data_IF_671617177296
#
_entry.id   IF_671617177296
#
_cell.length_a   1.000
_cell.length_b   1.000
_cell.length_c   1.000
_cell.angle_alpha   90.00
_cell.angle_beta   90.00
_cell.angle_gamma   90.00
#
_symmetry.space_group_name_H-M   'P 1'
#
loop_
_entity.id
_entity.type
_entity.pdbx_description
1 polymer ?
#
# COMPACT_ATOMS: atom_id res chain seq x y z
N UNK A 1 -6.83 -17.34 24.31
CA UNK A 1 -7.99 -16.88 23.31
C UNK A 1 -6.50 -17.17 21.82
N UNK A 2 -7.13 -17.38 20.97
CA UNK A 2 -6.56 -17.45 19.75
C UNK A 2 -6.57 -16.06 19.28
N UNK A 3 -5.38 -15.43 18.99
CA UNK A 3 -5.03 -14.24 18.24
C UNK A 3 -5.66 -14.07 16.70
N UNK A 4 -6.28 -12.37 16.48
CA UNK A 4 -7.28 -12.64 15.33
C UNK A 4 -6.64 -12.65 14.29
N UNK A 5 -7.31 -13.54 13.30
CA UNK A 5 -6.15 -14.08 12.29
C UNK A 5 -6.27 -13.01 10.98
N UNK A 6 -6.27 -11.40 11.27
CA UNK A 6 -6.04 -10.06 10.59
C UNK A 6 -5.61 -9.45 11.60
N UNK A 7 -4.76 -8.55 10.56
CA UNK A 7 -3.40 -7.88 11.03
C UNK A 7 -3.61 -6.43 10.36
N UNK A 8 -2.80 -5.18 10.85
CA UNK A 8 -2.90 -3.80 10.95
C UNK A 8 -1.32 -3.91 10.72
N UNK A 9 -1.18 -3.16 9.55
CA UNK A 9 0.69 -2.93 9.06
C UNK A 9 0.89 -1.25 8.77
N UNK A 10 1.44 -1.16 9.59
CA UNK A 10 2.09 0.61 9.52
C UNK A 10 3.14 1.17 9.37
N UNK A 11 3.93 1.83 8.40
CA UNK A 11 5.18 2.64 8.90
C UNK A 11 4.57 3.75 10.08
N UNK A 12 5.50 4.68 10.55
CA UNK A 12 5.27 5.68 11.30
C UNK A 12 6.63 6.28 11.26
N UNK A 13 6.53 7.68 11.59
CA UNK A 13 7.61 8.25 12.14
C UNK A 13 7.86 8.42 14.09
N UNK A 14 8.55 8.56 14.54
CA UNK A 14 8.58 8.28 16.19
C UNK A 14 7.87 9.42 16.88
N UNK A 15 7.52 10.26 16.14
CA UNK A 15 6.63 11.63 16.95
C UNK A 15 4.86 11.30 16.15
N UNK A 16 4.74 10.47 16.08
CA UNK A 16 3.58 9.84 15.00
C UNK A 16 2.48 9.38 16.59
N UNK A 17 1.35 9.42 16.37
CA UNK A 17 0.57 8.59 17.51
C UNK A 17 0.14 7.55 16.76
N UNK A 18 0.26 6.53 16.89
CA UNK A 18 -0.33 5.22 16.58
C UNK A 18 -1.25 4.65 17.98
N UNK A 19 -1.34 4.74 18.63
CA UNK A 19 -1.91 4.40 20.18
C UNK A 19 -3.44 3.62 19.45
N UNK A 20 -4.42 4.74 18.96
CA UNK A 20 -5.44 4.55 18.42
C UNK A 20 -5.80 3.62 17.82
N UNK A 21 -5.05 2.41 17.06
CA UNK A 21 -4.54 0.69 16.36
C UNK A 21 -5.24 0.17 17.90
N UNK A 22 -4.47 0.05 18.49
CA UNK A 22 -4.66 -0.77 19.41
C UNK A 22 -5.80 -0.42 20.57
N UNK A 23 -6.67 0.92 20.95
CA UNK A 23 -7.26 0.95 21.60
C UNK A 23 -8.79 1.26 20.72
N UNK A 24 -8.78 1.29 19.43
CA UNK A 24 -10.00 1.10 18.45
C UNK A 24 -10.10 -0.25 18.00
N UNK A 25 -9.12 -0.62 17.61
CA UNK A 25 -9.36 -1.86 16.66
C UNK A 25 -9.16 -2.82 17.85
N UNK A 26 -9.50 -3.87 18.57
CA UNK A 26 -8.68 -4.55 19.24
C UNK A 26 -9.07 -5.76 18.81
N UNK A 27 -9.99 -5.93 17.85
CA UNK A 27 -10.19 -7.38 16.87
C UNK A 27 -9.02 -7.61 15.66
N UNK A 28 -8.04 -6.59 15.88
CA UNK A 28 -7.13 -6.63 14.63
C UNK A 28 -5.51 -7.10 15.34
N UNK A 29 -4.83 -7.91 15.08
CA UNK A 29 -3.36 -7.89 15.47
C UNK A 29 -2.65 -6.20 14.88
N UNK A 30 -1.79 -5.60 15.36
CA UNK A 30 -1.03 -4.79 15.11
C UNK A 30 0.69 -4.86 14.82
N UNK A 31 1.15 -4.69 13.53
CA UNK A 31 2.79 -3.92 13.74
C UNK A 31 3.15 -2.86 12.90
N UNK A 32 3.58 -2.00 13.87
CA UNK A 32 3.95 -0.65 13.77
C UNK A 32 5.64 -0.62 13.34
N UNK A 33 6.10 -0.29 12.21
CA UNK A 33 7.44 -0.19 12.34
C UNK A 33 7.72 1.58 12.62
N UNK A 34 8.63 1.64 13.38
CA UNK A 34 8.88 3.24 13.48
C UNK A 34 10.29 3.41 12.32
N UNK A 35 10.21 4.20 11.31
CA UNK A 35 11.02 4.45 10.18
C UNK A 35 12.28 5.32 10.42
N UNK A 36 11.97 5.95 10.93
CA UNK A 36 13.00 7.05 11.88
C UNK A 36 13.88 7.19 12.90
N UNK A 37 13.79 6.02 13.61
CA UNK A 37 14.46 5.37 14.71
C UNK A 37 14.60 4.09 14.90
N UNK A 38 16.08 3.50 14.47
CA UNK A 38 17.19 2.41 14.30
C UNK A 38 16.90 1.86 15.94
N UNK A 39 16.36 2.60 16.72
CA UNK A 39 16.74 1.98 18.14
C UNK A 39 15.39 1.65 18.86
N UNK A 40 14.04 1.74 17.63
CA UNK A 40 12.57 1.33 17.71
C UNK A 40 12.51 -0.48 17.97
N UNK A 41 11.76 -0.51 18.50
CA UNK A 41 11.87 -2.54 18.74
C UNK A 41 11.33 -3.10 17.25
N UNK A 42 10.42 -2.67 16.75
CA UNK A 42 10.08 -2.41 15.38
C UNK A 42 10.18 -1.37 14.45
N UNK A 43 11.31 -1.61 13.32
CA UNK A 43 12.23 -0.28 12.63
C UNK A 43 12.24 -1.02 11.38
N UNK A 44 12.66 0.12 10.33
CA UNK A 44 12.86 -0.40 8.83
C UNK A 44 14.24 -0.44 9.01
N UNK A 45 15.45 -1.09 8.41
CA UNK A 45 17.01 -0.77 8.01
C UNK A 45 17.13 0.38 7.60
N UNK A 46 16.64 1.47 6.86
CA UNK A 46 16.77 2.71 6.48
C UNK A 46 15.09 2.99 6.18
N UNK A 47 15.46 4.45 6.39
CA UNK A 47 13.81 5.57 6.33
C UNK A 47 14.20 5.72 4.71
N UNK A 48 13.60 5.23 3.71
CA UNK A 48 13.44 5.23 2.20
C UNK A 48 12.43 4.36 1.91
N UNK A 49 11.68 5.12 0.97
CA UNK A 49 10.17 4.37 0.08
C UNK A 49 9.19 4.55 1.00
N UNK A 50 8.99 5.71 1.50
CA UNK A 50 8.02 6.13 2.76
C UNK A 50 7.44 4.75 3.27
N UNK A 51 5.88 4.55 3.25
CA UNK A 51 4.92 3.44 3.45
C UNK A 51 5.56 2.01 2.77
N UNK A 52 6.06 2.00 1.84
CA UNK A 52 6.53 1.05 0.51
C UNK A 52 7.28 -0.11 1.54
N UNK A 53 8.20 0.84 2.24
CA UNK A 53 9.77 -0.19 3.02
C UNK A 53 8.92 -0.92 4.21
N UNK A 54 8.23 -0.56 5.52
CA UNK A 54 7.57 -1.16 5.98
C UNK A 54 6.57 -2.32 5.56
N UNK A 55 6.16 -2.05 4.85
CA UNK A 55 4.99 -2.85 4.36
C UNK A 55 6.00 -4.36 3.48
N UNK A 56 6.97 -4.03 2.47
CA UNK A 56 7.27 -5.01 2.10
C UNK A 56 8.33 -6.03 3.37
N UNK A 57 9.00 -4.97 4.24
CA UNK A 57 9.65 -5.87 5.64
C UNK A 57 8.43 -6.14 6.37
N UNK A 58 7.52 -6.17 6.36
CA UNK A 58 6.31 -7.07 6.96
C UNK A 58 6.02 -8.21 6.18
N UNK A 59 5.69 -8.18 4.86
CA UNK A 59 5.62 -9.33 4.09
C UNK A 59 7.11 -10.13 4.29
N UNK A 60 8.10 -9.75 4.19
CA UNK A 60 9.52 -10.40 4.17
C UNK A 60 9.58 -11.05 4.91
N UNK A 61 9.37 -10.84 6.29
CA UNK A 61 9.19 -11.40 7.30
C UNK A 61 8.59 -11.86 8.58
N UNK A 62 7.33 -12.26 7.58
CA UNK A 62 6.31 -13.21 8.46
C UNK A 62 5.44 -13.64 7.17
N UNK A 63 6.52 -13.72 5.78
CA UNK A 63 6.12 -14.65 4.34
C UNK A 63 5.22 -16.08 5.26
N UNK A 64 5.88 -16.87 5.49
CA UNK A 64 5.42 -18.07 5.88
C UNK A 64 4.32 -18.04 7.25
N UNK A 65 3.58 -16.88 8.03
CA UNK A 65 3.00 -17.27 8.83
C UNK A 65 2.09 -15.64 8.48
N UNK A 66 2.04 -15.23 7.83
CA UNK A 66 0.69 -14.36 7.45
C UNK A 66 -0.79 -14.56 7.80
N UNK A 67 -1.33 -13.66 8.71
CA UNK A 67 -2.82 -14.21 8.72
C UNK A 67 -3.41 -13.88 7.45
N UNK A 68 -4.98 -14.49 7.40
CA UNK A 68 -5.72 -14.47 6.01
C UNK A 68 -6.06 -13.05 5.40
N UNK A 69 -6.36 -11.70 6.39
CA UNK A 69 -6.11 -10.55 5.79
C UNK A 69 -5.22 -9.74 6.92
N UNK A 70 -4.90 -9.03 5.93
CA UNK A 70 -3.37 -7.83 5.90
C UNK A 70 -4.29 -6.89 5.43
N UNK A 71 -4.21 -5.98 6.16
CA UNK A 71 -4.63 -4.01 6.00
C UNK A 71 -3.40 -3.15 6.24
N UNK A 72 -2.51 -2.85 5.01
CA UNK A 72 -1.74 -1.55 4.95
C UNK A 72 -1.85 -0.47 5.00
N UNK A 73 -1.79 0.11 5.88
CA UNK A 73 -2.53 1.98 6.69
C UNK A 73 -1.48 2.49 6.91
N UNK A 74 -1.65 3.93 6.32
CA UNK A 74 -0.65 4.75 6.80
C UNK A 74 -0.68 5.09 8.75
N UNK A 75 -0.34 5.97 9.59
CA UNK A 75 -0.01 6.28 10.87
C UNK A 75 -1.11 6.94 11.44
N UNK A 76 -1.56 8.11 10.16
CA UNK A 76 -2.89 9.05 10.75
C UNK A 76 -4.01 8.35 10.84
N UNK A 77 -4.63 8.49 12.41
CA UNK A 77 -5.96 7.96 12.17
C UNK A 77 -7.04 8.95 11.76
N UNK A 78 -6.75 9.90 11.94
CA UNK A 78 -7.92 11.15 11.03
C UNK A 78 -7.42 12.63 11.05
N UNK A 79 -8.03 13.51 10.15
CA UNK A 79 -8.44 14.44 10.01
C UNK A 79 -7.38 14.93 8.32
N UNK A 80 -7.86 16.56 8.90
CA UNK A 80 -7.21 17.30 7.14
C UNK A 80 -6.70 18.35 8.00
N UNK A 81 -5.24 18.49 7.18
CA UNK A 81 -4.77 17.44 5.73
C UNK A 81 -3.81 16.64 6.18
N UNK A 82 -3.93 15.99 7.73
CA UNK A 82 -2.62 14.37 7.31
C UNK A 82 -3.21 13.64 7.09
N UNK A 83 -4.59 13.52 7.00
CA UNK A 83 -5.47 12.17 6.78
C UNK A 83 -6.69 12.41 5.15
N UNK A 84 -6.48 13.03 4.47
CA UNK A 84 -7.14 13.62 3.04
C UNK A 84 -7.02 12.30 2.46
N UNK A 85 -6.70 11.35 2.47
CA UNK A 85 -6.56 10.41 1.60
C UNK A 85 -7.35 9.56 2.02
N UNK A 86 -7.72 9.33 2.94
CA UNK A 86 -8.84 8.08 3.97
C UNK A 86 -9.97 8.78 3.56
N UNK A 87 -10.70 7.88 2.45
CA UNK A 87 -12.39 7.57 1.54
C UNK A 87 -13.46 7.27 2.47
N UNK A 88 -13.55 8.07 3.93
CA UNK A 88 -14.40 7.69 5.02
C UNK A 88 -15.52 9.19 5.58
N UNK A 89 -16.19 9.39 6.01
CA UNK A 89 -16.54 10.28 6.67
C UNK A 89 -15.26 10.76 7.79
N UNK A 90 -15.49 12.07 7.88
CA UNK A 90 -14.12 12.60 8.44
C UNK A 90 -12.69 12.03 8.53
N UNK A 91 -12.52 11.71 7.43
CA UNK A 91 -11.03 10.91 7.01
C UNK A 91 -10.92 10.03 8.27
N UNK A 92 -11.87 9.15 8.33
CA UNK A 92 -11.38 7.89 9.77
C UNK A 92 -10.56 6.68 9.18
N UNK A 93 -9.37 6.35 9.49
CA UNK A 93 -8.95 5.15 8.97
C UNK A 93 -9.55 3.75 10.38
N UNK A 94 -10.21 3.95 11.39
CA UNK A 94 -10.70 3.24 12.04
C UNK A 94 -11.99 3.23 11.51
N UNK A 95 -13.09 4.04 10.86
CA UNK A 95 -14.26 3.93 10.78
C UNK A 95 -13.77 2.90 8.62
N UNK A 96 -12.55 3.23 8.32
CA UNK A 96 -12.43 2.03 7.07
C UNK A 96 -12.19 0.68 7.75
N UNK A 97 -11.53 0.64 8.03
CA UNK A 97 -10.94 -0.83 8.92
C UNK A 97 -12.34 -2.03 9.53
N UNK A 98 -13.05 -1.03 10.22
CA UNK A 98 -14.20 -1.31 10.72
C UNK A 98 -15.56 -2.14 9.84
N UNK A 99 -15.28 -1.25 9.02
CA UNK A 99 -16.25 -1.67 7.85
C UNK A 99 -15.85 -2.33 6.69
N UNK A 100 -14.95 -2.84 6.70
CA UNK A 100 -14.03 -3.34 5.66
C UNK A 100 -15.09 -4.81 5.40
N UNK A 101 -15.28 -5.32 4.19
CA UNK A 101 -15.49 -6.57 3.51
C UNK A 101 -15.15 -7.22 3.84
N UNK A 102 -14.59 -7.63 4.29
CA UNK A 102 -13.27 -8.84 4.79
C UNK A 102 -13.72 -10.06 3.50
N UNK A 103 -14.51 -10.42 2.98
CA UNK A 103 -14.97 -11.22 2.53
C UNK A 103 -14.86 -11.11 0.63
N UNK A 104 -14.66 -10.15 0.46
CA UNK A 104 -14.40 -9.09 -0.70
C UNK A 104 -13.10 -9.07 -0.70
N UNK A 105 -12.68 -9.04 0.06
CA UNK A 105 -10.68 -8.82 0.05
C UNK A 105 -10.61 -10.25 0.18
N UNK A 106 -11.01 -11.52 0.82
CA UNK A 106 -10.80 -12.81 0.30
C UNK A 106 -10.93 -13.00 -1.23
N UNK A 107 -12.19 -13.15 -1.62
CA UNK A 107 -12.56 -13.66 -3.20
C UNK A 107 -12.04 -12.25 -3.82
N UNK A 108 -11.59 -11.38 -4.04
CA UNK A 108 -10.84 -10.51 -5.14
C UNK A 108 -9.22 -10.21 -4.85
N UNK A 109 -8.71 -10.83 -3.53
CA UNK A 109 -7.77 -10.99 -3.49
C UNK A 109 -7.04 -9.75 -2.95
N UNK A 110 -7.18 -8.27 -3.44
CA UNK A 110 -6.97 -6.80 -3.48
C UNK A 110 -8.14 -6.11 -3.00
N UNK A 111 -8.13 -5.21 -2.22
CA UNK A 111 -8.79 -4.12 -2.04
C UNK A 111 -8.29 -2.78 -1.84
N UNK A 112 -8.04 -1.82 -2.22
CA UNK A 112 -8.05 -0.29 -2.23
C UNK A 112 -9.12 0.09 -1.23
N UNK A 113 -8.51 0.54 -0.26
CA UNK A 113 -9.24 1.00 0.93
C UNK A 113 -9.93 2.70 0.32
N UNK A 114 -9.12 3.70 -0.42
CA UNK A 114 -9.61 4.56 -1.24
C UNK A 114 -10.52 4.22 -2.58
N UNK A 115 -11.89 4.79 -2.41
CA UNK A 115 -12.48 4.42 -3.84
C UNK A 115 -12.76 5.65 -4.35
N UNK A 116 -12.67 7.03 -3.99
CA UNK A 116 -12.30 8.76 -5.01
C UNK A 116 -11.31 8.20 -5.61
N UNK A 117 -11.39 8.06 -7.13
CA UNK A 117 -10.56 7.98 -8.22
C UNK A 117 -9.46 9.46 -7.93
N UNK A 118 -9.84 10.51 -7.82
CA UNK A 118 -8.92 11.32 -7.99
C UNK A 118 -8.39 12.14 -6.98
N UNK A 119 -6.98 12.01 -6.19
CA UNK A 119 -6.08 11.54 -7.67
C UNK A 119 -6.15 10.23 -8.11
N UNK A 120 -5.20 9.71 -9.29
CA UNK A 120 -5.12 8.31 -9.29
C UNK A 120 -5.51 7.59 -10.34
N UNK A 121 -6.77 7.84 -10.76
CA UNK A 121 -7.46 7.21 -11.72
C UNK A 121 -8.39 8.12 -12.88
N UNK A 122 -8.00 7.71 -14.12
CA UNK A 122 -7.69 6.83 -14.65
C UNK A 122 -6.81 6.80 -15.30
N UNK A 123 -5.42 7.54 -14.93
CA UNK A 123 -4.71 7.72 -16.01
C UNK A 123 -3.44 8.66 -15.72
N UNK A 124 -2.94 8.11 -14.62
CA UNK A 124 -2.11 9.36 -13.42
C UNK A 124 -0.68 8.73 -13.88
N UNK A 125 -0.35 7.71 -13.97
CA UNK A 125 1.53 7.44 -14.45
C UNK A 125 1.30 7.02 -15.61
N UNK A 126 1.67 7.34 -17.00
CA UNK A 126 2.28 6.96 -18.04
C UNK A 126 3.24 7.51 -18.72
N UNK A 127 4.10 6.25 -18.53
CA UNK A 127 5.26 5.68 -18.23
C UNK A 127 6.16 6.44 -19.82
N UNK A 128 5.40 6.90 -20.89
CA UNK A 128 5.56 6.58 -22.23
C UNK A 128 5.52 7.81 -22.72
N UNK A 129 5.11 9.15 -22.23
CA UNK A 129 3.93 9.93 -22.33
C UNK A 129 5.00 11.15 -23.50
N UNK A 130 4.18 11.33 -24.16
CA UNK A 130 4.89 12.42 -25.65
C UNK A 130 4.01 13.68 -26.03
N UNK A 131 4.40 14.96 -25.48
CA UNK A 131 5.92 15.25 -25.02
C UNK A 131 5.98 14.96 -23.59
N UNK A 132 7.15 14.22 -22.95
CA UNK A 132 7.36 14.58 -21.69
C UNK A 132 7.19 15.38 -20.92
N UNK A 133 6.78 15.13 -19.31
CA UNK A 133 6.32 16.42 -18.70
C UNK A 133 7.12 16.27 -17.28
N UNK A 134 7.76 17.41 -17.46
CA UNK A 134 9.47 17.51 -16.25
C UNK A 134 8.68 17.47 -14.95
N UNK A 135 7.82 17.96 -14.38
CA UNK A 135 7.30 17.91 -13.15
C UNK A 135 6.60 15.91 -13.09
N UNK A 136 6.36 15.31 -13.66
CA UNK A 136 5.86 13.88 -13.53
C UNK A 136 7.24 12.83 -13.58
N UNK A 137 7.93 13.04 -12.43
CA UNK A 137 9.03 12.28 -12.30
C UNK A 137 8.77 10.80 -11.86
N UNK A 138 7.57 10.37 -11.73
CA UNK A 138 7.62 9.22 -11.62
C UNK A 138 7.02 8.48 -12.67
N UNK A 139 6.77 8.84 -13.65
CA UNK A 139 6.51 8.56 -15.06
C UNK A 139 7.83 8.39 -15.72
N UNK A 140 8.48 9.14 -15.48
CA UNK A 140 10.53 8.79 -15.97
C UNK A 140 10.81 8.46 -15.35
N UNK A 141 10.67 7.51 -14.16
CA UNK A 141 11.01 6.32 -13.30
C UNK A 141 10.70 5.11 -13.50
N UNK A 142 9.21 4.99 -13.91
CA UNK A 142 8.36 4.18 -13.79
C UNK A 142 9.23 2.80 -14.73
N UNK A 143 9.54 2.96 -15.49
CA UNK A 143 10.10 2.46 -16.89
C UNK A 143 11.45 1.63 -16.44
N UNK A 144 12.03 2.29 -15.85
CA UNK A 144 13.35 1.76 -15.46
C UNK A 144 13.22 0.99 -14.16
N UNK A 145 12.28 1.69 -13.48
CA UNK A 145 12.10 0.80 -11.93
C UNK A 145 11.50 -0.69 -12.61
N UNK A 146 10.55 -0.47 -12.86
CA UNK A 146 9.74 -2.24 -13.56
C UNK A 146 10.58 -3.02 -14.23
N UNK A 147 11.72 -2.43 -15.16
CA UNK A 147 12.49 -3.41 -15.44
C UNK A 147 13.70 -4.33 -13.93
N UNK A 148 13.64 -2.96 -13.35
CA UNK A 148 14.67 -3.87 -12.23
C UNK A 148 13.91 -4.43 -11.12
N UNK A 149 12.73 -4.25 -10.88
CA UNK A 149 11.76 -4.89 -9.85
C UNK A 149 11.25 -6.36 -10.83
N UNK A 150 10.62 -6.17 -12.14
CA UNK A 150 9.85 -7.26 -12.78
C UNK A 150 10.75 -8.43 -13.67
N UNK A 151 12.25 -7.80 -13.83
CA UNK A 151 12.93 -8.29 -15.09
C UNK A 151 12.61 -8.32 -16.14
N UNK A 152 11.46 -7.38 -17.03
CA UNK A 152 11.08 -7.56 -18.31
C UNK A 152 10.98 -6.41 -18.41
N UNK A 153 10.39 -5.68 -19.66
CA UNK A 153 10.42 -4.62 -20.54
C UNK A 153 8.34 -4.29 -21.04
N UNK A 154 7.54 -5.22 -20.02
CA UNK A 154 6.52 -5.63 -19.99
C UNK A 154 5.61 -3.92 -19.45
N UNK A 155 6.09 -3.23 -19.73
CA UNK A 155 5.74 -1.43 -19.00
C UNK A 155 4.47 -1.18 -19.80
N UNK A 156 3.57 -1.18 -18.49
CA UNK A 156 2.50 -0.80 -19.01
C UNK A 156 2.01 0.40 -20.00
N UNK A 157 1.52 1.31 -20.65
CA UNK A 157 1.53 2.48 -21.10
C UNK A 157 0.56 3.26 -20.44
N UNK A 158 -0.49 2.97 -19.41
CA UNK A 158 -1.05 3.60 -18.88
C UNK A 158 -1.11 2.65 -17.35
N UNK A 159 -1.42 3.44 -16.29
CA UNK A 159 -1.00 2.76 -14.64
C UNK A 159 -2.60 4.00 -14.26
N UNK A 160 -3.13 2.96 -13.50
CA UNK A 160 -3.87 4.18 -12.84
C UNK A 160 -4.99 3.41 -11.42
N UNK A 161 -5.02 3.71 -10.89
CA UNK A 161 -5.47 3.17 -9.12
C UNK A 161 -5.94 4.72 -8.30
N UNK A 162 -6.75 4.45 -7.19
CA UNK A 162 -7.18 5.58 -6.80
C UNK A 162 -6.03 5.58 -5.73
N UNK A 163 -5.22 6.77 -5.50
CA UNK A 163 -4.29 7.50 -4.82
C UNK A 163 -4.23 6.31 -3.48
N UNK A 164 -2.62 6.44 -2.63
CA UNK A 164 -2.92 6.77 -1.55
C UNK A 164 -1.99 5.73 -0.90
N UNK A 165 -1.46 4.56 -1.38
CA UNK A 165 -1.01 3.56 -0.69
C UNK A 165 -1.83 2.42 -0.05
N UNK A 166 -3.04 2.78 0.69
CA UNK A 166 -3.48 2.02 1.66
C UNK A 166 -4.77 0.82 1.43
N UNK A 167 -4.14 -0.26 1.28
CA UNK A 167 -5.37 -1.03 0.74
C UNK A 167 -5.11 -2.65 1.96
N UNK A 168 -6.43 -3.61 1.67
CA UNK A 168 -6.47 -4.45 1.95
C UNK A 168 -5.63 -6.00 1.36
N UNK A 169 -5.16 -6.83 1.72
CA UNK A 169 -4.94 -8.07 0.46
C UNK A 169 -5.08 -8.98 1.76
N UNK A 170 -5.40 -10.54 0.70
CA UNK A 170 -5.37 -11.50 1.78
C UNK A 170 -4.29 -12.46 1.35
N UNK A 171 -3.92 -13.29 2.39
CA UNK A 171 -2.94 -13.85 2.19
C UNK A 171 -2.61 -14.73 0.95
N UNK A 172 -3.64 -15.52 0.94
CA UNK A 172 -3.26 -16.62 -0.31
C UNK A 172 -2.90 -15.43 -2.00
N UNK A 173 -3.73 -13.79 -1.62
CA UNK A 173 -2.78 -12.93 -2.49
C UNK A 173 -1.38 -13.07 -2.56
N UNK A 174 -1.04 -12.60 -1.81
CA UNK A 174 0.38 -12.63 -1.14
C UNK A 174 1.34 -13.60 -1.43
N UNK A 175 0.96 -14.89 -1.04
CA UNK A 175 1.46 -16.17 -1.45
C UNK A 175 1.50 -16.36 -2.97
N UNK A 176 0.89 -15.94 -4.06
CA UNK A 176 0.99 -16.11 -5.52
C UNK A 176 2.21 -15.68 -6.02
N UNK A 177 2.84 -14.59 -5.22
CA UNK A 177 4.33 -13.86 -5.48
C UNK A 177 5.13 -14.76 -5.16
N UNK A 178 6.44 -15.50 -5.08
CA UNK A 178 7.49 -15.78 -4.14
C UNK A 178 7.93 -14.64 -3.43
N UNK A 179 7.93 -15.31 -2.48
CA UNK A 179 8.80 -14.46 -1.13
C UNK A 179 10.48 -13.99 -1.73
N UNK A 180 11.14 -14.27 -3.07
CA UNK A 180 12.52 -13.54 -3.06
C UNK A 180 11.88 -12.36 -4.24
N UNK A 181 11.06 -12.74 -4.70
CA UNK A 181 10.38 -11.14 -5.50
C UNK A 181 10.01 -10.48 -4.71
N UNK A 182 9.62 -10.29 -3.27
CA UNK A 182 9.54 -9.32 -2.36
C UNK A 182 10.89 -8.53 -1.84
N UNK A 183 11.46 -9.42 -1.83
CA UNK A 183 12.92 -9.63 -0.81
C UNK A 183 13.75 -8.42 -1.97
N UNK A 184 13.68 -8.88 -3.42
CA UNK A 184 14.07 -7.98 -4.55
C UNK A 184 13.43 -6.52 -4.12
N UNK A 185 12.08 -6.54 -4.10
CA UNK A 185 11.36 -5.56 -4.26
C UNK A 185 11.94 -4.44 -2.92
N UNK A 186 12.34 -5.31 -1.76
CA UNK A 186 12.58 -4.29 -0.37
C UNK A 186 14.12 -3.88 -0.64
N UNK A 187 14.78 -5.17 -1.21
CA UNK A 187 16.35 -4.42 -1.67
C UNK A 187 16.14 -3.09 -3.03
N UNK A 188 15.71 -3.62 -3.44
CA UNK A 188 14.93 -2.28 -4.77
C UNK A 188 15.28 -1.00 -3.82
N UNK A 189 14.17 -1.02 -2.72
CA UNK A 189 13.63 0.29 -2.28
C UNK A 189 14.89 1.14 -1.68
N UNK A 190 15.82 -0.08 -0.90
CA UNK A 190 17.25 0.25 -0.19
C UNK A 190 17.64 1.03 -1.13
N UNK A 191 18.17 0.01 -2.10
CA UNK A 191 19.57 0.64 -2.82
C UNK A 191 19.25 1.45 -3.87
N UNK A 192 18.08 1.48 -4.80
CA UNK A 192 17.96 2.25 -6.05
C UNK A 192 18.41 3.57 -5.48
N UNK A 193 19.09 4.37 -7.08
CA UNK A 193 19.40 5.94 -6.63
C UNK A 193 18.16 6.53 -6.47
N UNK A 194 17.24 6.52 -6.76
CA UNK A 194 16.00 7.33 -6.24
C UNK A 194 15.60 7.70 -5.55
N UNK A 195 15.14 9.01 -5.01
CA UNK A 195 14.58 9.71 -3.82
C UNK A 195 13.77 8.63 -3.08
N UNK A 196 13.60 9.22 -1.79
CA UNK A 196 12.32 8.74 -0.88
C UNK A 196 11.08 8.64 -1.47
N UNK A 197 10.80 9.61 -2.34
CA UNK A 197 9.44 10.22 -2.28
C UNK A 197 9.23 9.73 -4.10
N UNK A 198 9.73 9.61 -4.72
CA UNK A 198 9.56 8.94 -6.01
C UNK A 198 9.69 7.30 -5.66
N UNK A 199 10.72 6.57 -4.77
CA UNK A 199 10.46 5.41 -4.91
C UNK A 199 9.65 4.53 -4.38
N UNK A 200 9.00 5.57 -3.22
CA UNK A 200 7.74 5.13 -2.37
C UNK A 200 6.62 5.51 -3.53
N UNK A 201 6.16 6.55 -4.26
CA UNK A 201 5.32 6.79 -5.13
C UNK A 201 5.21 5.94 -6.34
N UNK A 202 6.64 5.13 -6.52
CA UNK A 202 6.44 4.13 -7.59
C UNK A 202 5.55 2.77 -6.99
N UNK A 203 5.89 2.72 -5.94
CA UNK A 203 5.25 1.24 -5.20
C UNK A 203 4.24 1.81 -4.65
N UNK A 204 3.38 3.25 -4.94
CA UNK A 204 2.01 3.40 -4.65
C UNK A 204 1.20 3.09 -5.94
N UNK A 205 1.89 3.12 -6.94
CA UNK A 205 1.35 2.70 -7.75
C UNK A 205 1.35 1.33 -8.65
N UNK A 206 2.27 0.52 -7.90
CA UNK A 206 2.03 -1.00 -8.54
C UNK A 206 1.85 -2.01 -7.47
N UNK A 207 1.25 -1.38 -6.24
CA UNK A 207 0.39 -2.20 -5.00
C UNK A 207 -0.26 -3.40 -6.29
N UNK A 208 -1.66 -2.61 -6.68
CA UNK A 208 -2.45 -3.01 -7.44
C UNK A 208 -1.70 -4.54 -8.37
N UNK A 209 -1.16 -3.68 -8.92
CA UNK A 209 -0.10 -4.90 -9.95
C UNK A 209 0.77 -5.94 -9.13
N UNK A 210 1.00 -5.65 -8.11
CA UNK A 210 1.82 -6.85 -7.43
C UNK A 210 1.10 -7.70 -7.03
N UNK A 211 -0.13 -7.03 -6.65
CA UNK A 211 -1.20 -8.53 -5.80
C UNK A 211 -2.47 -8.63 -7.08
N UNK A 212 -2.12 -8.47 -8.57
CA UNK A 212 -2.84 -9.08 -9.47
C UNK A 212 -3.82 -8.39 -10.42
N UNK A 213 -4.29 -7.29 -9.93
CA UNK A 213 -4.92 -6.28 -10.56
C UNK A 213 -4.68 -6.06 -11.69
N UNK A 214 -5.33 -5.39 -12.54
CA UNK A 214 -4.71 -4.98 -14.40
C UNK A 214 -4.26 -3.39 -14.10
N UNK A 215 -3.39 -2.80 -14.74
CA UNK A 215 -2.33 -1.86 -14.80
C UNK A 215 -3.45 -0.24 -14.41
N UNK A 216 -4.56 -0.44 -14.89
CA UNK A 216 -5.98 0.45 -14.70
C UNK A 216 -6.94 -0.58 -13.62
N UNK A 217 -6.76 -0.07 -12.48
CA UNK A 217 -7.93 -0.53 -11.88
C UNK A 217 -8.54 0.40 -11.00
N UNK A 218 -9.88 1.06 -12.04
CA UNK A 218 -10.69 2.14 -11.39
C UNK A 218 -11.90 1.37 -11.43
N UNK A 219 -12.23 1.16 -10.58
CA UNK A 219 -13.84 0.59 -10.66
C UNK A 219 -14.86 2.29 -9.66
N UNK A 220 -16.05 2.44 -10.47
CA UNK A 220 -16.82 3.13 -10.42
C UNK A 220 -17.14 3.62 -8.89
N UNK A 221 -17.24 4.82 -8.22
CA UNK A 221 -17.21 4.93 -6.42
C UNK A 221 -18.09 3.73 -5.98
N UNK A 222 -19.75 4.08 -6.49
CA UNK A 222 -20.61 3.41 -6.31
C UNK A 222 -20.03 1.60 -5.99
N UNK A 223 -19.89 1.14 -6.85
CA UNK A 223 -19.13 -0.14 -7.63
C UNK A 223 -17.76 -0.39 -6.19
N UNK A 224 -17.08 0.32 -6.07
CA UNK A 224 -16.21 0.34 -5.13
C UNK A 224 -16.57 0.42 -3.75
N UNK A 225 -17.52 1.35 -3.09
CA UNK A 225 -18.39 1.28 -1.91
C UNK A 225 -18.67 0.23 -1.51
N UNK A 226 -19.99 -0.27 -2.46
CA UNK A 226 -20.60 -1.55 -2.41
C UNK A 226 -19.86 -2.95 -2.11
N UNK A 227 -18.48 -3.16 -3.04
CA UNK A 227 -18.25 -3.75 -2.77
C UNK A 227 -16.82 -3.72 -1.53
N UNK A 228 -15.86 -2.91 -1.40
CA UNK A 228 -15.23 -2.71 -0.20
C UNK A 228 -15.39 -2.93 1.13
N UNK A 229 -16.78 -2.03 1.46
CA UNK A 229 -17.44 -1.45 2.42
C UNK A 229 -18.97 -2.13 2.87
N UNK A 230 -19.69 -3.13 2.03
CA UNK A 230 -20.73 -3.56 2.03
C UNK A 230 -22.03 -3.15 1.81
N UNK A 231 -21.59 -1.55 1.45
CA UNK A 231 -23.15 -0.41 0.50
C UNK A 231 -23.64 0.09 1.94
#
# INVERSE_FOLDING_TARGET
MQSPDRVIVMGKLEKEDTTWVTERLPNWQNVIYTVDNDTAPMHTKINKGHEANPYLTYIVEHYDRLPSTIVFLHSHEKGYPEAWHIDNRNYDNVQSVQNLNVDFVQRNGYANLRCNGNPGCPAEVQPFRDPPESHRVVEHAMAGAWLELFGNRDVPHLIGVPCCGQFAVSRNQVLKRPLEEYSKFLAWIEDTPLDDEISGRVFEYLWHIIFGMDPVYCPSLEKCYADVYGG
#
